data_IF_201707183940
#
_entry.id   IF_201707183940
#
_cell.length_a   1.000
_cell.length_b   1.000
_cell.length_c   1.000
_cell.angle_alpha   90.00
_cell.angle_beta   90.00
_cell.angle_gamma   90.00
#
_symmetry.space_group_name_H-M   'P 1'
#
loop_
_entity.id
_entity.type
_entity.pdbx_description
1 polymer ?
#
# COMPACT_ATOMS: atom_id res chain seq x y z
N UNK A 1 9.56 2.48 -6.31
CA UNK A 1 8.96 1.49 -6.65
C UNK A 1 9.13 1.01 -8.26
N UNK A 2 8.86 -0.40 -8.29
CA UNK A 2 8.06 -0.76 -9.60
C UNK A 2 6.96 -1.02 -9.64
N UNK A 3 6.24 -1.07 -10.90
CA UNK A 3 5.16 -1.03 -10.89
C UNK A 3 4.88 -1.86 -11.99
N UNK A 4 3.61 -2.47 -13.06
CA UNK A 4 3.47 -3.10 -13.65
C UNK A 4 1.79 -3.06 -13.97
N UNK A 5 1.34 -2.43 -15.21
CA UNK A 5 0.17 -1.78 -15.15
C UNK A 5 -0.39 -2.92 -16.66
N UNK A 6 -1.76 -3.61 -16.16
CA UNK A 6 -2.42 -4.13 -17.76
C UNK A 6 -3.39 -3.78 -18.00
N UNK A 7 -3.56 -3.65 -19.18
CA UNK A 7 -5.05 -2.89 -20.07
C UNK A 7 -5.52 -3.98 -20.48
N UNK A 8 -7.01 -4.23 -20.23
CA UNK A 8 -7.71 -4.57 -20.86
C UNK A 8 -8.14 -4.79 -22.35
N UNK A 9 -7.97 -3.73 -22.88
CA UNK A 9 -8.21 -3.47 -24.29
C UNK A 9 -6.67 -3.22 -25.21
N UNK A 10 -6.02 -3.57 -24.77
CA UNK A 10 -4.46 -4.03 -25.11
C UNK A 10 -3.94 -5.22 -24.73
N UNK A 11 -2.99 -5.68 -25.60
CA UNK A 11 -2.01 -6.85 -25.65
C UNK A 11 -0.71 -5.66 -24.18
N UNK A 12 -1.15 -4.74 -24.14
CA UNK A 12 0.13 -3.91 -23.76
C UNK A 12 0.56 -3.97 -22.14
N UNK A 13 1.49 -3.98 -21.79
CA UNK A 13 1.63 -4.35 -20.31
C UNK A 13 2.82 -2.77 -20.48
N UNK A 14 2.60 -2.50 -19.23
CA UNK A 14 3.03 -0.50 -18.67
C UNK A 14 3.74 -0.42 -17.71
N UNK A 15 5.08 -0.64 -17.71
CA UNK A 15 6.23 -1.01 -16.85
C UNK A 15 6.51 0.54 -16.30
N UNK A 16 6.25 1.08 -14.85
CA UNK A 16 6.84 1.82 -14.42
C UNK A 16 7.74 1.77 -13.30
N UNK A 17 8.75 2.82 -12.86
CA UNK A 17 9.52 2.99 -12.13
C UNK A 17 10.00 4.20 -11.38
N UNK A 18 10.53 4.51 -10.21
CA UNK A 18 10.93 5.52 -10.09
C UNK A 18 11.35 5.69 -8.35
N UNK A 19 11.38 7.42 -7.87
CA UNK A 19 11.75 7.08 -6.51
C UNK A 19 10.16 7.61 -5.71
N UNK A 20 10.07 7.14 -4.60
CA UNK A 20 9.06 8.40 -3.72
C UNK A 20 9.68 8.87 -2.89
N UNK A 21 9.18 9.64 -2.24
CA UNK A 21 9.92 10.41 -0.87
C UNK A 21 9.02 10.82 0.34
N UNK A 22 8.16 10.38 0.91
CA UNK A 22 7.51 10.78 1.91
C UNK A 22 8.04 11.73 3.20
N UNK A 23 7.89 13.12 3.56
CA UNK A 23 8.14 13.51 4.19
C UNK A 23 6.89 14.16 5.23
N UNK A 24 6.99 13.84 6.58
CA UNK A 24 6.06 14.43 8.02
C UNK A 24 6.59 16.43 7.63
N UNK A 25 6.06 17.05 7.42
CA UNK A 25 6.27 18.58 7.30
C UNK A 25 5.57 19.24 8.50
N UNK A 26 4.39 18.98 9.03
CA UNK A 26 3.85 19.96 9.64
C UNK A 26 2.86 19.22 10.50
N UNK A 27 2.87 19.78 11.67
CA UNK A 27 1.50 19.41 13.08
C UNK A 27 -0.41 20.22 12.50
N UNK A 28 -0.47 19.20 12.18
CA UNK A 28 -1.66 20.51 11.73
C UNK A 28 -2.51 19.86 12.93
N UNK A 29 -2.62 18.99 13.71
CA UNK A 29 -4.06 19.57 14.95
C UNK A 29 -3.41 18.59 15.65
N UNK A 30 -2.74 18.77 17.30
CA UNK A 30 -2.51 18.27 18.63
C UNK A 30 -3.92 18.57 19.53
N UNK A 31 -4.58 17.31 20.91
CA UNK A 31 -5.07 17.49 21.10
C UNK A 31 -4.65 16.18 22.49
N UNK A 32 -5.40 15.82 23.27
CA UNK A 32 -5.10 14.96 24.42
C UNK A 32 -5.69 13.67 23.79
N UNK A 33 -6.04 13.29 22.68
CA UNK A 33 -6.29 12.04 22.34
C UNK A 33 -6.12 12.02 20.68
N UNK A 34 -5.17 12.97 20.05
CA UNK A 34 -5.03 12.70 18.67
C UNK A 34 -4.22 14.07 18.50
N UNK A 35 -2.84 13.30 17.69
CA UNK A 35 -2.17 13.98 16.88
C UNK A 35 -2.34 13.54 15.24
N UNK A 36 -2.31 15.12 14.56
CA UNK A 36 -2.59 14.79 12.93
C UNK A 36 -1.28 15.38 12.24
N UNK A 37 -0.94 14.54 11.26
CA UNK A 37 0.10 15.48 10.75
C UNK A 37 -0.32 15.35 9.20
N UNK A 38 0.61 16.77 8.59
CA UNK A 38 0.31 16.51 6.60
C UNK A 38 1.83 15.79 6.62
N UNK A 39 1.44 14.88 5.52
CA UNK A 39 2.69 14.07 5.22
C UNK A 39 2.45 15.01 3.57
N UNK A 40 3.59 15.57 2.83
CA UNK A 40 4.22 15.69 1.35
C UNK A 40 4.46 14.49 0.74
N UNK A 41 4.06 13.72 -0.29
CA UNK A 41 4.56 12.72 -0.92
C UNK A 41 4.87 13.62 -2.39
N UNK A 42 5.81 13.32 -2.49
CA UNK A 42 7.41 13.33 -3.97
C UNK A 42 7.31 12.31 -4.84
N UNK A 43 7.52 12.62 -6.11
CA UNK A 43 8.07 11.74 -7.08
C UNK A 43 9.23 12.27 -8.33
N UNK A 44 10.02 11.32 -8.30
CA UNK A 44 10.92 11.78 -9.54
C UNK A 44 11.43 10.22 -10.18
N UNK A 45 11.34 10.29 -11.69
CA UNK A 45 11.21 9.09 -12.25
C UNK A 45 12.54 8.30 -12.02
N UNK A 46 13.84 8.93 -11.93
CA UNK A 46 15.25 8.61 -12.57
C UNK A 46 15.80 10.26 -11.05
N UNK A 47 17.23 9.69 -10.88
CA UNK A 47 17.97 10.68 -9.77
C UNK A 47 18.63 11.79 -10.63
N UNK A 48 18.41 11.77 -11.27
CA UNK A 48 19.24 13.24 -12.34
C UNK A 48 17.72 13.78 -12.55
N UNK A 49 16.70 14.49 -11.93
CA UNK A 49 15.24 14.75 -12.25
C UNK A 49 15.30 15.28 -11.14
N UNK A 50 14.67 16.81 -11.00
CA UNK A 50 14.16 17.21 -9.44
C UNK A 50 12.67 16.35 -9.22
N UNK A 51 12.67 16.26 -7.47
CA UNK A 51 11.26 16.19 -6.85
C UNK A 51 10.43 16.80 -7.35
N UNK A 52 9.35 16.52 -7.77
CA UNK A 52 7.56 16.91 -8.02
C UNK A 52 6.74 16.69 -6.56
N UNK A 53 5.64 17.43 -6.24
CA UNK A 53 5.12 16.84 -5.41
C UNK A 53 4.27 15.90 -6.15
N UNK A 54 3.60 14.86 -5.61
CA UNK A 54 3.00 13.83 -6.13
C UNK A 54 1.37 14.18 -5.98
N UNK A 55 1.24 14.30 -4.17
CA UNK A 55 -0.05 14.55 -3.38
C UNK A 55 0.43 14.60 -2.13
N UNK A 56 -0.48 15.71 -1.64
CA UNK A 56 -0.30 15.39 -0.07
C UNK A 56 -1.61 14.78 0.66
N UNK A 57 -0.83 14.45 1.49
CA UNK A 57 -1.80 13.03 2.83
C UNK A 57 -1.33 13.87 4.01
N UNK A 58 -2.57 12.97 4.65
CA UNK A 58 -3.02 13.09 6.62
C UNK A 58 -2.63 12.06 6.68
N UNK A 59 -1.56 12.09 7.88
CA UNK A 59 -1.15 11.22 8.84
C UNK A 59 -2.29 11.32 10.54
N UNK A 60 -2.86 10.37 11.00
CA UNK A 60 -3.96 10.58 11.83
C UNK A 60 -3.23 9.74 12.95
N UNK A 61 -2.72 9.79 14.24
CA UNK A 61 -2.14 9.14 15.22
C UNK A 61 -3.06 9.59 16.65
N UNK A 62 -3.94 8.08 16.70
CA UNK A 62 -4.51 8.18 18.24
C UNK A 62 -3.78 7.09 19.36
N UNK A 63 -4.43 6.79 20.25
CA UNK A 63 -3.69 5.91 21.42
C UNK A 63 -4.35 4.80 20.91
N UNK A 64 -5.32 4.21 19.65
CA UNK A 64 -5.58 2.84 19.30
C UNK A 64 -5.38 2.74 17.61
N UNK A 65 -5.15 3.76 17.15
CA UNK A 65 -4.70 3.42 15.58
C UNK A 65 -3.98 4.52 15.18
N UNK A 66 -3.48 4.29 14.03
CA UNK A 66 -2.94 4.90 12.99
C UNK A 66 -3.85 5.00 11.45
N UNK A 67 -4.67 6.50 11.25
CA UNK A 67 -5.18 6.38 9.83
C UNK A 67 -3.66 7.20 9.20
N UNK A 68 -3.93 6.75 7.65
CA UNK A 68 -3.43 7.43 6.68
C UNK A 68 -4.53 8.08 5.94
N UNK A 69 -4.79 9.11 5.74
CA UNK A 69 -5.60 9.44 4.06
C UNK A 69 -5.10 9.24 2.73
N UNK A 70 -5.11 8.95 2.26
CA UNK A 70 -4.27 8.16 0.87
C UNK A 70 -5.49 9.13 -0.52
N UNK A 71 -5.56 9.89 -1.59
CA UNK A 71 -6.34 9.94 -2.34
C UNK A 71 -8.14 10.86 -1.78
N UNK A 72 -7.86 11.40 -0.55
CA UNK A 72 -8.92 11.06 0.21
C UNK A 72 -9.90 10.08 0.82
N UNK A 73 -9.19 9.22 0.60
CA UNK A 73 -9.75 7.59 1.76
C UNK A 73 -8.77 7.56 2.88
N UNK A 74 -9.68 7.64 3.94
CA UNK A 74 -8.85 7.28 5.35
C UNK A 74 -8.98 5.78 5.34
N UNK A 75 -7.53 5.18 5.53
CA UNK A 75 -6.97 3.78 5.80
C UNK A 75 -6.23 3.61 7.38
N UNK A 76 -7.08 2.79 8.19
CA UNK A 76 -6.87 2.48 9.28
C UNK A 76 -5.44 1.48 9.03
N UNK A 77 -4.55 1.92 8.97
CA UNK A 77 -3.07 1.22 8.55
C UNK A 77 -2.65 0.60 9.50
N UNK A 78 -3.07 1.40 11.16
CA UNK A 78 -2.24 0.04 11.87
C UNK A 78 -3.35 0.40 13.30
N UNK A 79 -3.73 -0.82 14.05
CA UNK A 79 -4.01 -0.59 15.19
C UNK A 79 -2.98 -0.85 16.39
N UNK A 80 -3.54 -0.15 17.87
CA UNK A 80 -2.49 -0.40 19.03
C UNK A 80 -3.02 -0.99 20.12
N UNK A 81 -2.13 -1.95 20.96
CA UNK A 81 -0.97 -2.22 20.61
C UNK A 81 -1.10 -3.31 19.46
N UNK A 82 -0.44 -3.03 18.28
CA UNK A 82 -0.08 -4.63 17.50
C UNK A 82 0.46 -5.88 18.32
N UNK A 83 -0.21 -6.42 17.86
CA UNK A 83 -0.14 -8.08 18.53
C UNK A 83 -0.14 -9.53 17.17
N UNK A 84 0.28 -9.99 16.99
CA UNK A 84 0.18 -11.52 15.83
C UNK A 84 -1.08 -11.75 15.68
N UNK A 85 -1.71 -12.14 15.02
CA UNK A 85 -2.78 -11.94 14.42
C UNK A 85 -3.99 -11.21 14.61
N UNK A 86 -3.61 -10.48 14.79
CA UNK A 86 -4.58 -9.29 15.50
C UNK A 86 -5.01 -8.48 13.98
N UNK A 87 -6.74 -8.81 13.60
CA UNK A 87 -7.48 -8.47 12.75
C UNK A 87 -8.24 -6.95 12.68
N UNK A 88 -8.31 -6.45 11.71
CA UNK A 88 -9.25 -5.42 11.43
C UNK A 88 -9.82 -4.93 10.04
N UNK A 89 -10.90 -4.38 10.00
CA UNK A 89 -11.31 -3.84 8.60
C UNK A 89 -10.40 -2.00 8.37
N UNK A 90 -9.05 -2.35 7.84
CA UNK A 90 -8.43 -1.30 7.57
C UNK A 90 -9.41 -0.02 6.73
N UNK A 91 -10.07 -0.56 6.10
CA UNK A 91 -11.56 0.40 5.36
C UNK A 91 -12.23 0.55 5.49
N UNK A 92 -12.64 0.65 7.15
CA UNK A 92 -13.76 1.04 7.87
C UNK A 92 -14.29 2.54 7.72
N UNK A 93 -13.67 3.19 7.25
CA UNK A 93 -13.72 4.86 7.42
C UNK A 93 -14.53 5.10 5.73
N UNK A 94 -14.30 4.40 5.23
CA UNK A 94 -15.12 4.62 3.66
C UNK A 94 -16.11 3.53 2.82
N UNK A 95 -16.50 3.96 1.74
CA UNK A 95 -17.75 2.95 0.97
C UNK A 95 -16.45 1.98 0.32
N UNK A 96 -16.44 0.44 0.83
CA UNK A 96 -15.27 -0.32 -0.05
C UNK A 96 -15.88 -0.81 -1.14
N UNK A 97 -17.17 -0.83 -1.50
CA UNK A 97 -17.90 -0.70 -3.37
C UNK A 97 -17.16 0.24 -4.09
N UNK A 98 -16.45 1.43 -3.51
CA UNK A 98 -16.41 2.69 -4.83
C UNK A 98 -15.17 1.48 -5.74
N UNK A 99 -15.64 2.29 -6.55
CA UNK A 99 -14.61 2.45 -8.35
C UNK A 99 -13.56 2.68 -8.38
N UNK A 100 -12.42 2.17 -8.18
CA UNK A 100 -10.95 3.09 -8.93
C UNK A 100 -10.95 2.86 -10.54
N UNK A 101 -10.28 4.05 -10.82
CA UNK A 101 -9.94 3.98 -12.07
C UNK A 101 -8.72 4.00 -12.12
N UNK A 102 -7.85 3.08 -13.14
CA UNK A 102 -7.06 2.57 -13.04
C UNK A 102 -6.56 2.53 -14.65
N UNK A 103 -5.32 3.55 -14.91
CA UNK A 103 -5.20 3.04 -16.24
C UNK A 103 -6.41 2.96 -17.51
N UNK A 104 -7.36 3.56 -17.13
CA UNK A 104 -8.66 4.19 -17.83
C UNK A 104 -9.73 2.87 -17.55
N UNK A 105 -9.14 1.61 -16.76
CA UNK A 105 -10.07 0.76 -16.22
C UNK A 105 -10.88 0.57 -15.16
N UNK A 106 -11.75 0.38 -14.77
CA UNK A 106 -12.83 0.82 -13.29
C UNK A 106 -12.80 -0.80 -12.82
N UNK A 107 -12.03 -0.50 -11.65
CA UNK A 107 -12.00 -1.96 -10.85
C UNK A 107 -12.55 -1.45 -9.20
N UNK A 108 -12.73 -2.88 -8.56
CA UNK A 108 -13.59 -2.32 -7.13
C UNK A 108 -12.28 -3.03 -6.20
N UNK A 109 -11.08 -2.22 -6.32
CA UNK A 109 -10.02 -2.59 -5.86
C UNK A 109 -10.34 -2.80 -3.91
N UNK A 110 -10.80 -2.74 -3.34
CA UNK A 110 -11.33 -2.72 -2.07
C UNK A 110 -12.47 -3.24 -1.14
N UNK A 111 -12.74 -3.85 -2.09
CA UNK A 111 -14.01 -4.72 -1.56
C UNK A 111 -13.23 -6.00 -0.30
N UNK A 112 -13.69 -6.47 0.34
CA UNK A 112 -13.54 -7.64 1.21
C UNK A 112 -12.24 -8.01 1.87
N UNK A 113 -11.59 -6.29 2.15
CA UNK A 113 -10.14 -6.48 2.54
C UNK A 113 -10.05 -6.49 4.12
N UNK A 114 -9.21 -7.31 4.89
CA UNK A 114 -9.03 -7.69 6.03
C UNK A 114 -7.75 -7.45 6.50
N UNK A 115 -7.35 -7.26 7.37
CA UNK A 115 -5.78 -6.49 7.52
C UNK A 115 -5.34 -7.33 9.28
N UNK A 116 -4.86 -7.77 8.81
CA UNK A 116 -3.97 -9.03 10.11
C UNK A 116 -2.45 -8.75 9.94
N UNK A 117 -2.01 -8.80 10.98
CA UNK A 117 -0.62 -8.88 11.79
C UNK A 117 -0.14 -10.42 11.64
N UNK A 118 -0.03 -10.53 10.13
CA UNK A 118 1.08 -11.48 10.21
C UNK A 118 2.87 -12.06 10.50
N UNK A 119 3.34 -10.80 10.93
CA UNK A 119 4.74 -11.17 11.41
C UNK A 119 4.80 -10.15 12.32
N UNK A 120 5.27 -10.26 13.82
CA UNK A 120 6.28 -9.13 14.64
C UNK A 120 7.25 -9.55 15.26
N UNK A 121 7.85 -8.22 15.61
CA UNK A 121 9.34 -8.10 16.18
C UNK A 121 10.24 -9.13 15.27
N UNK A 122 10.21 -9.38 14.17
CA UNK A 122 10.99 -9.65 13.61
C UNK A 122 12.40 -9.15 13.45
N UNK A 123 13.48 -9.72 13.14
CA UNK A 123 14.69 -8.75 12.05
C UNK A 123 14.71 -9.26 10.66
N UNK A 124 15.28 -8.62 9.89
CA UNK A 124 15.20 -8.31 8.41
C UNK A 124 16.32 -7.81 7.86
N UNK A 125 16.31 -7.89 6.47
CA UNK A 125 16.81 -6.92 5.92
C UNK A 125 16.34 -6.34 4.53
N UNK A 126 15.62 -5.04 4.68
CA UNK A 126 15.28 -3.77 3.95
C UNK A 126 16.05 -3.11 2.87
N UNK A 127 16.62 -3.76 1.35
CA UNK A 127 17.42 -2.57 0.56
C UNK A 127 18.55 -2.93 1.09
N UNK A 128 19.35 -2.15 1.39
CA UNK A 128 20.79 -2.05 2.55
C UNK A 128 20.48 -1.65 3.49
N UNK A 129 19.52 -1.83 4.65
CA UNK A 129 19.16 -1.20 5.82
C UNK A 129 19.03 -3.07 6.67
N UNK A 130 19.26 -3.63 8.08
CA UNK A 130 19.39 -4.37 8.65
C UNK A 130 18.80 -3.90 9.63
N UNK A 131 17.64 -4.38 10.57
CA UNK A 131 16.20 -3.60 10.87
C UNK A 131 15.95 -4.93 11.61
N UNK A 132 15.66 -4.41 12.79
CA UNK A 132 15.96 -5.08 14.22
C UNK A 132 14.30 -5.79 14.92
N UNK A 133 13.43 -4.55 14.67
CA UNK A 133 12.08 -4.67 14.78
C UNK A 133 11.00 -4.26 13.76
N UNK A 134 10.67 -5.60 12.70
CA UNK A 134 9.62 -5.53 12.13
C UNK A 134 8.25 -5.75 12.21
N UNK A 135 7.38 -5.35 11.97
CA UNK A 135 6.34 -5.70 11.63
C UNK A 135 5.31 -5.69 10.27
N UNK A 136 5.26 -7.15 10.10
CA UNK A 136 3.86 -7.17 9.10
C UNK A 136 2.75 -7.22 9.16
N UNK A 137 1.87 -6.54 8.43
CA UNK A 137 0.19 -6.35 7.98
C UNK A 137 0.08 -7.34 6.22
N UNK A 138 -0.45 -7.60 6.66
CA UNK A 138 -0.94 -8.60 5.16
C UNK A 138 -2.80 -7.57 5.42
N UNK A 139 -3.08 -6.89 4.31
CA UNK A 139 -3.95 -5.96 3.99
C UNK A 139 -5.25 -6.40 3.65
N UNK A 140 -4.72 -7.49 2.62
CA UNK A 140 -5.75 -8.51 2.20
C UNK A 140 -5.16 -9.38 1.14
N UNK A 141 -5.41 -10.82 1.36
CA UNK A 141 -5.20 -11.93 0.62
C UNK A 141 -6.25 -12.56 0.16
N UNK A 142 -6.66 -12.71 -0.75
CA UNK A 142 -7.71 -13.04 -1.18
C UNK A 142 -8.08 -13.73 -2.94
N UNK A 143 -7.55 -14.70 -3.06
CA UNK A 143 -6.94 -16.03 -4.72
C UNK A 143 -8.77 -16.74 -4.30
N UNK A 144 -9.20 -16.91 -4.16
CA UNK A 144 -10.65 -17.83 -4.30
C UNK A 144 -11.07 -17.31 -5.38
N UNK A 145 -11.51 -16.02 -5.78
CA UNK A 145 -11.93 -15.94 -7.43
C UNK A 145 -10.72 -16.44 -8.31
N UNK A 146 -11.32 -17.25 -9.19
CA UNK A 146 -10.73 -17.67 -10.51
C UNK A 146 -10.59 -16.18 -11.52
N UNK A 147 -11.25 -15.04 -11.03
CA UNK A 147 -11.14 -14.02 -11.54
C UNK A 147 -11.10 -13.06 -11.54
N UNK A 148 -10.43 -13.25 -10.20
CA UNK A 148 -9.83 -12.02 -9.40
C UNK A 148 -8.86 -12.11 -8.55
N UNK A 149 -7.19 -11.69 -7.96
CA UNK A 149 -6.46 -11.70 -7.35
C UNK A 149 -6.68 -10.40 -6.73
N UNK A 150 -6.54 -10.48 -5.33
CA UNK A 150 -6.02 -9.39 -4.51
C UNK A 150 -5.49 -9.85 -3.45
N UNK A 151 -4.02 -9.14 -3.50
CA UNK A 151 -2.64 -9.53 -1.91
C UNK A 151 -2.10 -8.26 -1.95
N UNK A 152 -1.77 -7.44 -0.65
CA UNK A 152 -1.59 -6.62 -0.15
C UNK A 152 -0.65 -6.88 0.98
N UNK A 153 0.17 -6.47 0.89
CA UNK A 153 1.35 -6.55 2.18
C UNK A 153 1.94 -5.41 2.49
N UNK A 154 2.06 -4.73 3.90
CA UNK A 154 3.29 -3.70 4.50
C UNK A 154 3.97 -4.45 5.39
N UNK A 155 5.04 -4.00 5.04
CA UNK A 155 6.25 -3.55 6.14
C UNK A 155 6.66 -2.85 6.82
N UNK A 156 6.38 -2.61 8.23
CA UNK A 156 6.86 -1.63 9.19
C UNK A 156 7.70 -1.53 9.84
N UNK A 157 8.47 -0.92 9.84
CA UNK A 157 9.89 -0.92 10.81
C UNK A 157 9.63 0.39 12.27
N UNK A 158 9.60 -0.34 13.26
CA UNK A 158 9.68 0.50 14.53
C UNK A 158 10.73 1.75 14.34
N UNK A 159 10.26 2.82 14.77
CA UNK A 159 10.57 4.40 14.72
C UNK A 159 10.78 4.73 13.21
N UNK A 160 10.66 4.29 12.27
CA UNK A 160 10.66 4.58 10.83
C UNK A 160 9.59 4.93 10.23
N UNK A 161 8.53 3.98 10.31
CA UNK A 161 7.21 3.70 9.15
C UNK A 161 7.46 2.50 8.52
N UNK A 162 6.01 2.39 7.38
CA UNK A 162 6.72 1.59 6.27
C UNK A 162 7.86 1.65 5.47
N UNK A 163 8.34 0.50 5.11
CA UNK A 163 9.89 0.48 4.68
C UNK A 163 9.47 -0.80 3.71
N UNK A 164 8.27 -1.50 3.36
CA UNK A 164 8.52 -2.20 1.84
C UNK A 164 6.80 -2.39 2.40
N UNK A 165 6.25 -2.29 0.54
CA UNK A 165 4.89 -2.29 0.12
C UNK A 165 5.13 -3.66 -1.03
N UNK A 166 4.45 -4.59 -0.90
CA UNK A 166 3.94 -5.35 -2.28
C UNK A 166 2.27 -5.49 -2.56
N UNK A 167 1.58 -5.17 -3.74
CA UNK A 167 1.02 -5.24 -3.62
C UNK A 167 0.13 -5.90 -4.96
N UNK A 168 -0.89 -6.48 -5.43
CA UNK A 168 -1.53 -7.06 -6.59
C UNK A 168 -2.38 -7.02 -6.92
N UNK A 169 -2.95 -6.46 -7.33
CA UNK A 169 -4.29 -6.57 -7.65
C UNK A 169 -4.64 -6.49 -9.58
N UNK A 170 -5.35 -7.65 -9.52
CA UNK A 170 -5.65 -8.43 -10.54
C UNK A 170 -7.06 -8.92 -11.13
N UNK A 171 -7.34 -8.68 -12.59
CA UNK A 171 -8.94 -9.32 -12.82
C UNK A 171 -8.71 -9.65 -14.27
N UNK A 172 -9.30 -10.42 -14.46
CA UNK A 172 -9.26 -11.57 -15.75
C UNK A 172 -10.71 -12.06 -16.36
N UNK A 173 -11.21 -11.67 -17.52
CA UNK A 173 -12.48 -12.44 -17.87
C UNK A 173 -11.64 -14.25 -18.43
N UNK A 174 -10.55 -14.43 -18.82
CA UNK A 174 -10.17 -15.67 -19.52
C UNK A 174 -8.90 -16.57 -18.15
N UNK A 175 -9.68 -17.00 -16.99
CA UNK A 175 -8.59 -17.58 -16.19
C UNK A 175 -7.84 -18.06 -16.35
N UNK A 176 -6.84 -18.93 -16.02
CA UNK A 176 -5.81 -20.15 -16.83
C UNK A 176 -5.38 -20.88 -15.29
N UNK A 177 -6.35 -21.62 -14.69
CA UNK A 177 -5.99 -22.12 -13.56
C UNK A 177 -4.60 -22.98 -13.49
N UNK A 178 -3.68 -22.82 -12.62
CA UNK A 178 -2.19 -23.03 -12.36
C UNK A 178 -1.48 -22.22 -13.33
N UNK A 179 -1.31 -21.18 -14.04
CA UNK A 179 -0.65 -20.93 -14.28
C UNK A 179 -0.55 -19.26 -12.95
N UNK A 180 0.69 -18.53 -13.45
CA UNK A 180 0.88 -16.77 -12.95
C UNK A 180 0.16 -16.56 -13.02
N UNK A 181 -0.52 -15.45 -12.66
CA UNK A 181 -1.37 -14.16 -12.76
C UNK A 181 -1.04 -13.30 -13.82
N UNK A 182 0.35 -12.87 -13.30
CA UNK A 182 1.18 -12.27 -14.32
C UNK A 182 0.82 -12.41 -15.86
N UNK A 183 0.95 -13.36 -16.24
CA UNK A 183 1.00 -14.00 -17.36
C UNK A 183 -0.40 -13.77 -18.11
N UNK A 184 -1.50 -13.75 -17.36
CA UNK A 184 -3.12 -13.73 -17.96
C UNK A 184 -3.78 -12.48 -17.36
N UNK A 185 -3.35 -11.67 -16.52
CA UNK A 185 -3.95 -10.57 -15.93
C UNK A 185 -4.57 -9.82 -16.66
N UNK A 186 -5.76 -9.44 -17.29
CA UNK A 186 -6.71 -8.16 -17.95
C UNK A 186 -6.23 -7.01 -17.79
N UNK A 187 -6.12 -6.77 -16.66
CA UNK A 187 -6.28 -5.32 -16.24
C UNK A 187 -6.27 -5.57 -14.29
N UNK A 188 -5.22 -4.10 -14.08
CA UNK A 188 -4.69 -4.32 -12.39
C UNK A 188 -3.30 -3.90 -12.58
N UNK A 189 -2.57 -4.06 -11.59
CA UNK A 189 -1.52 -3.78 -11.86
C UNK A 189 -0.88 -4.39 -10.29
N UNK A 190 0.80 -4.34 -10.60
CA UNK A 190 1.07 -5.14 -9.30
C UNK A 190 2.48 -3.49 -8.89
N UNK A 191 2.43 -3.76 -7.76
CA UNK A 191 3.59 -2.55 -6.81
C UNK A 191 4.62 -3.10 -5.79
N UNK A 192 5.83 -2.94 -6.06
CA UNK A 192 6.73 -3.00 -4.95
C UNK A 192 7.01 -2.02 -4.81
N UNK A 193 6.98 -1.29 -3.51
CA UNK A 193 8.04 -0.52 -2.68
C UNK A 193 8.97 -0.79 -1.59
N UNK A 194 10.32 -0.25 -1.87
CA UNK A 194 11.22 -0.72 -1.03
C UNK A 194 11.80 0.50 -0.41
N UNK A 195 12.00 0.37 1.20
CA UNK A 195 12.66 1.59 1.57
C UNK A 195 14.58 1.73 1.08
N UNK A 196 14.98 2.92 0.88
CA UNK A 196 16.42 2.72 -0.19
C UNK A 196 16.76 4.28 0.90
N UNK A 197 16.38 5.06 1.55
CA UNK A 197 16.84 5.69 2.66
C UNK A 197 15.54 6.42 3.75
N UNK A 198 16.40 6.27 4.83
CA UNK A 198 15.58 7.35 5.82
C UNK A 198 16.08 8.45 6.67
N UNK A 199 15.78 9.02 7.15
CA UNK A 199 15.81 10.06 8.35
C UNK A 199 15.75 10.00 9.69
#
# INVERSE_FOLDING_TARGET
YDSIVYDENGTQTYHYSGFIREKIDTLLKENETEKQYRLIKYWRPDTLQNWQISDVETITLTDNQLIRTEENLPFIRLVFPPSLNKRWNGNALFDEDIIVKFAGESIRMFQGWEYKVIQKDIKGNVGNFALDSLLEVEEVFDDESIFSLRSSKQLYAKGIGPVKREMKIYDTQRPQPGKAWETYAEKGFSLVQTMIAHN
#
